data_IF_020167855165
#
_entry.id   IF_020167855165
#
_cell.length_a   1.000
_cell.length_b   1.000
_cell.length_c   1.000
_cell.angle_alpha   90.00
_cell.angle_beta   90.00
_cell.angle_gamma   90.00
#
_symmetry.space_group_name_H-M   'P 1'
#
loop_
_entity.id
_entity.type
_entity.pdbx_description
1 polymer ?
#
# COMPACT_ATOMS: atom_id res chain seq x y z
N UNK A 1 3.05 -11.82 -6.09
CA UNK A 1 1.86 -11.53 -5.02
C UNK A 1 2.59 -10.03 -4.75
N UNK A 2 1.85 -9.15 -4.73
CA UNK A 2 2.33 -7.53 -4.77
C UNK A 2 2.58 -7.12 -3.39
N UNK A 3 3.11 -6.07 -3.29
CA UNK A 3 4.19 -5.80 -1.76
C UNK A 3 2.81 -4.92 -1.00
N UNK A 4 1.80 -4.79 -1.64
CA UNK A 4 0.69 -4.02 -0.92
C UNK A 4 -0.18 -5.65 -0.11
N UNK A 5 -0.32 -6.51 -1.01
CA UNK A 5 -1.00 -7.80 -0.63
C UNK A 5 -0.60 -8.82 0.72
N UNK A 6 1.10 -8.54 0.59
CA UNK A 6 1.56 -9.79 1.30
C UNK A 6 1.70 -9.12 2.88
N UNK A 7 1.48 -7.97 3.39
CA UNK A 7 1.43 -7.73 4.69
C UNK A 7 0.19 -8.07 5.81
N UNK A 8 -1.59 -7.91 4.80
CA UNK A 8 -2.14 -8.04 5.02
C UNK A 8 -2.25 -9.52 4.80
N UNK A 9 -2.06 -10.56 3.91
CA UNK A 9 -2.20 -12.15 3.88
C UNK A 9 -1.55 -12.42 5.26
N UNK A 10 -0.06 -12.02 5.65
CA UNK A 10 0.82 -12.31 6.90
C UNK A 10 -0.31 -11.89 7.35
N UNK A 11 -0.73 -11.14 8.35
CA UNK A 11 -1.28 -10.90 9.13
C UNK A 11 -2.96 -11.53 9.50
N UNK A 12 -3.15 -11.80 8.19
CA UNK A 12 -4.72 -12.45 8.42
C UNK A 12 -4.11 -14.16 8.77
N UNK A 13 -2.92 -14.78 8.66
CA UNK A 13 -2.38 -16.01 9.30
C UNK A 13 -1.88 -15.53 10.76
N UNK A 14 -1.60 -14.71 11.38
CA UNK A 14 -1.30 -14.26 12.13
C UNK A 14 -2.66 -13.98 13.43
N UNK A 15 -3.42 -13.52 12.92
CA UNK A 15 -4.71 -13.42 13.49
C UNK A 15 -5.28 -14.48 14.84
N UNK A 16 -5.55 -14.05 16.00
CA UNK A 16 -5.98 -12.98 16.19
C UNK A 16 -4.85 -11.67 16.70
N UNK A 17 -3.67 -12.25 16.92
CA UNK A 17 -2.81 -11.61 16.92
C UNK A 17 -2.54 -10.24 15.86
N UNK A 18 -1.27 -9.54 16.39
CA UNK A 18 -0.76 -8.27 15.08
C UNK A 18 0.46 -9.09 14.67
N UNK A 19 0.62 -8.40 13.83
CA UNK A 19 1.82 -9.17 12.93
C UNK A 19 2.17 -7.43 12.60
N UNK A 20 3.71 -7.75 12.04
CA UNK A 20 4.61 -6.53 11.90
C UNK A 20 5.54 -6.83 10.30
N UNK A 21 6.02 -5.74 9.42
CA UNK A 21 6.62 -5.71 8.41
C UNK A 21 7.52 -4.37 8.10
N UNK A 22 8.33 -4.48 7.27
CA UNK A 22 8.70 -3.43 6.96
C UNK A 22 9.18 -3.07 5.48
N UNK A 23 8.66 -2.26 4.70
CA UNK A 23 9.17 -1.98 3.67
C UNK A 23 10.82 -1.60 3.60
N UNK A 24 11.75 -2.03 3.32
CA UNK A 24 13.17 -2.15 3.09
C UNK A 24 13.71 -0.90 1.52
N UNK A 25 14.33 -0.35 1.50
CA UNK A 25 14.51 0.40 0.22
C UNK A 25 16.30 0.69 0.20
N UNK A 26 16.61 -0.39 -0.37
CA UNK A 26 17.65 -0.33 -1.16
C UNK A 26 18.53 0.89 -2.32
N UNK A 27 19.62 1.34 -1.58
CA UNK A 27 20.08 2.83 -2.31
C UNK A 27 20.65 2.31 -3.62
N UNK A 28 21.21 1.02 -3.51
CA UNK A 28 22.29 0.51 -4.37
C UNK A 28 21.32 0.21 -5.63
N UNK A 29 20.21 -0.78 -5.51
CA UNK A 29 19.34 -1.01 -6.44
C UNK A 29 17.93 -0.43 -6.72
N UNK A 30 17.63 0.60 -6.06
CA UNK A 30 16.68 1.62 -5.84
C UNK A 30 15.17 0.55 -5.93
N UNK A 31 15.38 -0.31 -5.41
CA UNK A 31 14.14 -1.51 -4.97
C UNK A 31 13.64 -1.18 -3.92
N UNK A 32 12.38 -1.97 -3.78
CA UNK A 32 11.65 -1.92 -1.91
C UNK A 32 11.53 -3.30 -2.24
N UNK A 33 11.84 -4.02 -0.83
CA UNK A 33 10.90 -5.38 -0.52
C UNK A 33 10.34 -5.35 1.07
N UNK A 34 9.58 -6.40 0.75
CA UNK A 34 8.74 -6.45 2.46
C UNK A 34 10.00 -7.64 2.71
N UNK A 35 9.70 -7.24 4.32
CA UNK A 35 10.28 -7.60 5.31
C UNK A 35 9.49 -8.04 6.25
N UNK A 36 9.19 -9.24 6.85
CA UNK A 36 8.81 -9.36 7.66
C UNK A 36 9.06 -9.17 9.11
N UNK A 37 8.99 -8.82 10.25
CA UNK A 37 9.24 -8.35 10.87
C UNK A 37 8.82 -9.32 12.35
N UNK A 38 10.03 -10.16 13.09
CA UNK A 38 9.50 -10.91 13.97
C UNK A 38 9.41 -10.08 15.47
N UNK A 39 7.95 -11.35 15.68
CA UNK A 39 7.87 -10.46 17.09
C UNK A 39 8.22 -10.82 18.12
N UNK A 40 8.67 -9.85 18.72
CA UNK A 40 9.28 -10.28 20.19
C UNK A 40 7.81 -10.51 21.20
N UNK A 41 7.26 -9.59 21.45
CA UNK A 41 5.72 -10.14 21.82
C UNK A 41 4.39 -9.64 21.20
N UNK A 42 3.65 -10.42 20.92
CA UNK A 42 2.24 -10.39 19.99
C UNK A 42 1.16 -10.50 20.48
N UNK A 43 -0.04 -9.86 20.83
CA UNK A 43 -1.33 -10.16 21.12
C UNK A 43 -2.32 -9.24 20.33
N UNK A 44 -3.69 -9.61 20.26
CA UNK A 44 -4.98 -9.00 19.73
C UNK A 44 -4.95 -7.37 19.62
N UNK A 45 -3.96 -7.03 20.70
CA UNK A 45 -4.02 -5.22 20.58
C UNK A 45 -2.72 -4.59 20.95
N UNK A 46 -1.79 -5.72 21.01
CA UNK A 46 -0.28 -4.79 21.21
C UNK A 46 1.08 -6.10 20.25
N UNK A 47 1.55 -5.16 19.73
CA UNK A 47 2.72 -6.04 18.55
C UNK A 47 4.43 -5.10 19.23
N UNK A 48 5.41 -5.95 20.01
CA UNK A 48 6.47 -5.51 20.09
C UNK A 48 7.12 -6.42 18.89
N UNK A 49 7.89 -5.55 18.02
CA UNK A 49 8.89 -6.44 17.21
C UNK A 49 10.37 -5.73 17.20
N UNK A 50 11.11 -6.88 16.27
CA UNK A 50 12.53 -6.71 16.01
C UNK A 50 12.62 -5.93 14.26
N UNK A 51 12.60 -4.83 13.91
CA UNK A 51 13.38 -4.89 12.36
C UNK A 51 13.79 -5.44 12.20
N UNK A 52 13.74 -5.55 10.57
CA UNK A 52 14.44 -7.06 9.67
C UNK A 52 16.03 -6.28 9.51
N UNK A 53 17.11 -7.45 9.68
CA UNK A 53 18.44 -6.99 9.42
C UNK A 53 18.47 -5.80 7.97
N UNK A 54 19.58 -5.57 8.41
CA UNK A 54 19.64 -4.41 6.92
C UNK A 54 21.23 -4.29 6.49
N UNK A 55 21.23 -4.46 4.88
CA UNK A 55 22.35 -4.21 4.43
C UNK A 55 23.11 -2.33 4.96
N UNK A 56 24.30 -2.12 5.04
CA UNK A 56 24.32 -0.73 4.58
C UNK A 56 24.21 0.23 3.49
N UNK A 57 23.28 -0.22 2.40
CA UNK A 57 22.69 0.69 1.85
C UNK A 57 21.22 0.82 1.69
N UNK A 58 20.52 -0.07 2.78
CA UNK A 58 19.26 -0.58 2.80
C UNK A 58 18.87 0.22 4.51
N UNK A 59 17.70 1.02 3.92
CA UNK A 59 16.53 1.63 4.99
C UNK A 59 15.18 1.52 4.94
N UNK A 60 14.51 1.23 6.21
CA UNK A 60 13.58 1.23 6.40
C UNK A 60 12.65 2.26 5.65
N UNK A 61 11.65 2.37 4.40
CA UNK A 61 10.63 3.14 4.23
C UNK A 61 9.63 3.26 5.06
N UNK A 62 8.75 2.19 5.16
CA UNK A 62 7.70 2.51 5.50
C UNK A 62 7.50 1.03 6.65
N UNK A 63 7.32 1.33 7.46
CA UNK A 63 6.98 0.86 8.94
C UNK A 63 5.41 0.42 9.16
N UNK A 64 5.47 -0.87 9.08
CA UNK A 64 4.09 -1.86 8.89
C UNK A 64 3.43 -2.38 10.05
N UNK A 65 2.66 -2.50 10.49
CA UNK A 65 2.15 -3.40 11.53
C UNK A 65 0.42 -3.60 10.88
N UNK A 66 -0.38 -4.70 12.26
CA UNK A 66 -1.92 -4.93 11.80
C UNK A 66 -2.54 -4.90 13.42
N UNK A 67 -3.71 -3.95 13.11
CA UNK A 67 -4.68 -4.48 14.60
C UNK A 67 -5.34 -5.59 14.27
N UNK A 68 -5.03 -6.70 13.52
CA UNK A 68 -6.12 -7.93 13.81
C UNK A 68 -6.44 -7.94 13.21
N UNK A 69 -8.17 -8.07 14.39
CA UNK A 69 -9.52 -7.60 13.44
C UNK A 69 -10.31 -6.47 14.16
N UNK A 70 -9.35 -5.38 14.47
CA UNK A 70 -9.48 -3.90 14.72
C UNK A 70 -9.77 -3.11 14.09
N UNK A 71 -10.32 -1.96 13.65
CA UNK A 71 -10.07 -0.78 12.65
C UNK A 71 -8.83 -0.71 12.63
N UNK A 72 -8.26 0.31 11.33
CA UNK A 72 -7.48 0.74 11.28
C UNK A 72 -7.28 2.17 11.80
N UNK A 73 -6.51 2.19 13.10
CA UNK A 73 -6.07 3.58 13.54
C UNK A 73 -4.73 3.90 13.88
N UNK A 74 -4.49 4.98 15.02
CA UNK A 74 -3.11 5.51 15.59
C UNK A 74 -3.55 5.27 16.80
N UNK A 75 -3.21 4.04 17.41
CA UNK A 75 -2.96 4.63 19.01
C UNK A 75 -2.35 5.10 20.00
N UNK A 76 -2.47 5.38 21.07
CA UNK A 76 -1.48 5.93 21.81
C UNK A 76 -0.08 5.32 21.71
N UNK A 77 -0.40 4.30 21.80
CA UNK A 77 1.12 3.65 21.78
C UNK A 77 1.68 3.71 20.41
N UNK A 78 1.10 4.04 19.07
CA UNK A 78 1.56 3.94 18.08
C UNK A 78 2.10 5.23 18.27
N UNK A 79 1.79 6.35 18.81
CA UNK A 79 2.49 7.77 18.88
C UNK A 79 3.71 7.83 19.66
N UNK A 80 3.81 6.84 20.65
CA UNK A 80 4.54 7.10 21.40
C UNK A 80 6.00 6.43 20.71
N UNK A 81 5.53 4.80 20.23
CA UNK A 81 6.74 4.42 19.65
C UNK A 81 7.50 4.86 18.14
N UNK A 82 6.57 6.09 17.45
CA UNK A 82 6.69 6.50 16.38
C UNK A 82 7.57 7.49 16.58
N UNK A 83 8.91 7.32 16.43
CA UNK A 83 10.04 8.14 16.10
C UNK A 83 10.81 8.50 15.25
N UNK A 84 11.89 9.04 14.76
CA UNK A 84 12.74 9.34 13.87
C UNK A 84 11.89 10.00 12.69
N UNK A 85 12.05 9.85 11.24
CA UNK A 85 11.46 9.92 9.88
C UNK A 85 11.31 8.76 9.28
N UNK A 86 9.96 8.56 9.15
CA UNK A 86 9.53 7.51 8.53
C UNK A 86 7.89 7.40 7.87
N UNK A 87 7.62 6.98 6.88
CA UNK A 87 6.69 6.52 6.74
C UNK A 87 5.83 5.38 7.32
N UNK A 88 4.52 5.73 8.42
CA UNK A 88 4.16 4.25 9.44
C UNK A 88 2.71 3.82 8.40
N UNK A 89 2.83 2.77 8.68
CA UNK A 89 1.13 2.53 7.74
C UNK A 89 0.52 1.23 8.84
N UNK A 90 -0.51 1.55 9.07
CA UNK A 90 -1.55 0.48 10.11
C UNK A 90 -2.60 0.23 9.37
N UNK A 91 -2.85 -1.69 9.35
CA UNK A 91 -3.96 -2.17 8.98
C UNK A 91 -4.60 -2.82 9.56
N UNK A 92 -5.99 -2.61 9.36
CA UNK A 92 -7.27 -3.49 10.05
C UNK A 92 -8.08 -4.08 9.66
N UNK A 93 -9.09 -4.55 10.49
CA UNK A 93 -10.11 -5.62 9.96
C UNK A 93 -9.85 -6.39 9.01
N UNK A 94 -8.58 -7.23 9.10
CA UNK A 94 -8.08 -8.05 8.40
C UNK A 94 -8.54 -9.54 8.22
N UNK A 95 -9.91 -9.80 9.00
CA UNK A 95 -11.23 -10.65 8.32
C UNK A 95 -11.69 -10.19 7.31
N UNK A 96 -11.95 -9.15 7.27
CA UNK A 96 -12.80 -8.95 6.12
C UNK A 96 -12.21 -8.72 4.80
N UNK A 97 -12.92 -8.91 3.98
CA UNK A 97 -12.69 -9.02 2.42
C UNK A 97 -11.64 -7.73 1.90
N UNK A 98 -11.68 -6.92 2.30
CA UNK A 98 -10.90 -5.36 1.85
C UNK A 98 -10.82 -4.60 3.36
N UNK A 99 -9.93 -4.96 3.71
CA UNK A 99 -8.84 -4.74 5.20
C UNK A 99 -8.66 -2.78 4.92
N UNK A 100 -8.94 -2.55 6.21
CA UNK A 100 -9.01 -1.04 5.86
C UNK A 100 -7.20 -0.74 6.50
N UNK A 101 -6.86 0.54 6.22
CA UNK A 101 -5.78 1.43 6.03
C UNK A 101 -5.47 2.45 6.63
N UNK A 102 -4.70 3.06 6.90
CA UNK A 102 -4.10 4.30 7.50
C UNK A 102 -2.71 4.76 7.11
N UNK A 103 -2.25 5.62 6.79
CA UNK A 103 -0.31 5.85 6.79
C UNK A 103 -0.57 7.21 7.38
N UNK A 104 0.47 7.31 7.40
CA UNK A 104 1.34 8.51 7.96
C UNK A 104 2.85 9.21 7.61
N UNK A 105 3.11 10.36 7.53
CA UNK A 105 4.72 10.79 7.33
C UNK A 105 4.78 10.64 9.11
N UNK A 106 6.02 10.66 10.00
CA UNK A 106 6.32 10.46 10.97
C UNK A 106 7.86 11.33 11.28
N UNK A 107 7.85 12.13 11.88
CA UNK A 107 9.10 13.44 11.74
C UNK A 107 9.31 13.72 13.53
N UNK A 108 9.96 12.59 14.01
CA UNK A 108 9.86 12.84 15.80
C UNK A 108 8.74 13.38 16.17
N UNK A 109 7.90 12.35 16.12
CA UNK A 109 6.79 12.93 16.95
C UNK A 109 5.18 13.58 16.79
N UNK A 110 5.49 13.87 15.61
CA UNK A 110 4.76 14.69 14.52
C UNK A 110 4.30 14.07 13.82
N UNK A 111 3.32 14.39 13.42
CA UNK A 111 2.84 13.33 12.58
C UNK A 111 1.69 14.02 11.33
N UNK A 112 2.12 13.44 10.22
CA UNK A 112 1.04 13.57 8.94
C UNK A 112 0.32 12.83 8.42
N UNK A 113 -0.94 12.60 8.31
CA UNK A 113 -2.05 11.77 7.56
C UNK A 113 -1.20 11.77 5.94
N UNK A 114 -0.79 10.69 5.05
CA UNK A 114 -0.99 10.58 4.31
C UNK A 114 -1.79 9.33 3.56
N UNK A 115 -2.13 9.92 2.23
CA UNK A 115 -3.49 9.09 1.35
C UNK A 115 -2.79 7.64 1.29
N UNK A 116 -3.99 6.70 0.82
CA UNK A 116 -2.94 5.17 1.15
C UNK A 116 -2.21 5.00 -0.76
N UNK A 117 -0.88 4.88 0.12
CA UNK A 117 0.32 5.16 -1.60
C UNK A 117 -0.63 4.01 -2.57
N UNK A 118 -1.45 3.44 -2.77
CA UNK A 118 -1.82 2.53 -3.89
C UNK A 118 -3.01 3.53 -4.40
N UNK A 119 -4.12 3.76 -3.17
CA UNK A 119 -5.15 4.63 -3.81
C UNK A 119 -5.11 5.48 -5.11
N UNK A 120 -3.75 6.18 -5.30
CA UNK A 120 -3.72 7.03 -6.31
C UNK A 120 -3.34 6.57 -7.63
N UNK A 121 -2.47 4.97 -7.42
CA UNK A 121 -2.53 4.27 -8.66
C UNK A 121 -3.15 3.69 -9.40
N UNK A 122 -4.34 3.13 -8.25
CA UNK A 122 -5.73 3.00 -8.65
C UNK A 122 -6.57 3.74 -9.64
N UNK A 123 -6.69 4.75 -9.09
CA UNK A 123 -7.40 6.13 -9.82
C UNK A 123 -6.82 6.26 -10.88
N UNK A 124 -5.29 6.72 -10.94
CA UNK A 124 -4.61 6.98 -12.42
C UNK A 124 -4.60 5.59 -12.93
N UNK A 125 -4.82 4.37 -12.91
CA UNK A 125 -5.00 3.46 -13.91
C UNK A 125 -6.52 3.02 -14.42
N UNK A 126 -7.28 3.59 -13.35
CA UNK A 126 -8.87 3.25 -13.89
C UNK A 126 -9.03 5.13 -14.78
N UNK A 127 -7.82 5.97 -14.36
CA UNK A 127 -8.36 7.10 -15.68
C UNK A 127 -7.65 6.48 -16.82
N UNK A 128 -7.17 5.95 -17.04
CA UNK A 128 -6.18 5.12 -18.25
C UNK A 128 -7.05 4.56 -18.84
N UNK A 129 -7.91 3.87 -18.28
CA UNK A 129 -8.66 2.31 -18.70
C UNK A 129 -9.80 3.61 -19.59
N UNK A 130 -10.62 4.42 -18.84
CA UNK A 130 -12.00 5.05 -19.03
C UNK A 130 -10.80 5.95 -20.13
N UNK A 131 -9.79 6.62 -20.29
CA UNK A 131 -9.54 7.15 -21.37
C UNK A 131 -9.41 6.61 -22.91
N UNK A 132 -8.38 5.45 -22.31
CA UNK A 132 -8.10 4.77 -23.80
C UNK A 132 -9.84 3.35 -24.19
N UNK A 133 -11.15 3.93 -23.10
CA UNK A 133 -11.96 2.97 -23.63
C UNK A 133 -12.97 4.61 -24.01
N UNK A 134 -12.65 5.59 -23.77
CA UNK A 134 -12.91 6.78 -24.60
C UNK A 134 -12.54 6.83 -25.50
N UNK A 135 -11.23 6.73 -25.91
CA UNK A 135 -10.66 6.63 -27.52
C UNK A 135 -11.23 5.60 -28.37
N UNK A 136 -13.04 5.11 -28.28
CA UNK A 136 -13.26 4.50 -29.05
C UNK A 136 -12.89 4.51 -30.52
N UNK A 137 -12.06 3.90 -31.23
CA UNK A 137 -11.91 4.14 -32.73
C UNK A 137 -12.81 4.80 -33.55
N UNK A 138 -12.25 6.41 -34.10
CA UNK A 138 -13.58 6.80 -34.94
C UNK A 138 -13.18 5.76 -36.88
N UNK A 139 -12.49 5.00 -36.62
CA UNK A 139 -12.31 3.91 -37.76
C UNK A 139 -14.31 3.69 -37.87
N UNK A 140 -15.10 3.63 -37.68
CA UNK A 140 -16.16 3.27 -37.93
C UNK A 140 -17.61 4.23 -38.59
N UNK A 141 -16.91 5.50 -37.97
CA UNK A 141 -17.89 6.68 -39.07
C UNK A 141 -16.44 6.79 -39.89
N UNK A 142 -15.29 7.13 -39.80
CA UNK A 142 -14.61 7.66 -41.49
C UNK A 142 -14.87 6.20 -42.38
N UNK A 143 -14.80 4.92 -41.64
CA UNK A 143 -15.17 4.09 -43.29
C UNK A 143 -16.74 4.32 -43.46
N UNK A 144 -17.22 4.82 -43.14
CA UNK A 144 -18.53 5.06 -43.35
C UNK A 144 -19.19 6.39 -44.62
N UNK A 145 -18.26 7.61 -43.75
CA UNK A 145 -17.80 8.77 -44.65
C UNK A 145 -17.02 8.18 -46.18
N UNK A 146 -16.03 7.54 -45.99
CA UNK A 146 -15.68 6.90 -47.49
C UNK A 146 -16.48 6.14 -48.58
N UNK A 147 -17.09 5.44 -47.85
CA UNK A 147 -18.07 4.77 -48.40
C UNK A 147 -19.26 5.26 -48.78
N UNK A 148 -19.51 6.72 -48.54
CA UNK A 148 -20.71 7.51 -48.99
C UNK A 148 -19.60 8.21 -49.93
N UNK A 149 -18.44 8.56 -50.18
CA UNK A 149 -17.93 9.61 -51.44
C UNK A 149 -17.52 8.66 -52.56
N UNK A 150 -17.14 7.70 -52.19
CA UNK A 150 -17.01 6.16 -53.08
C UNK A 150 -18.32 6.31 -54.11
N UNK A 151 -19.67 6.06 -53.35
CA UNK A 151 -21.02 6.13 -54.15
C UNK A 151 -21.17 7.34 -55.30
N UNK A 152 -20.56 8.24 -55.05
CA UNK A 152 -21.31 9.37 -55.68
C UNK A 152 -20.11 9.75 -57.04
N UNK A 153 -19.34 9.14 -57.02
CA UNK A 153 -17.93 9.25 -58.50
C UNK A 153 -18.89 7.67 -59.52
#
# INVERSE_FOLDING_TARGET
LSLHDALPISGRRALPNEAAGALVYSRATGRLRLALCPAVQSSPTRIAYRLPAMAADETVAVDLHTHGKLPAFWSSEDDRDDQGIKVAGVFGRLHEAEPDACFRLVINGRFRPLPHPWARRCEAEARLERASSATRPLRPLLKRLLERWSARG
#
